data_IF_506157252340
#
_entry.id   IF_506157252340
#
_cell.length_a   1.000
_cell.length_b   1.000
_cell.length_c   1.000
_cell.angle_alpha   90.00
_cell.angle_beta   90.00
_cell.angle_gamma   90.00
#
_symmetry.space_group_name_H-M   'P 1'
#
loop_
_entity.id
_entity.type
_entity.pdbx_description
1 polymer ?
#
# COMPACT_ATOMS: atom_id res chain seq x y z
N UNK A 1 -11.33 28.95 -25.54
CA UNK A 1 -10.08 28.87 -25.13
C UNK A 1 -10.27 28.34 -23.64
N UNK A 2 -10.84 26.62 -24.10
CA UNK A 2 -10.95 26.01 -22.91
C UNK A 2 -9.49 25.86 -22.10
N UNK A 3 -10.69 26.18 -20.69
CA UNK A 3 -9.58 25.49 -19.37
C UNK A 3 -9.28 24.36 -19.16
N UNK A 4 -7.78 24.10 -19.38
CA UNK A 4 -7.36 23.17 -19.06
C UNK A 4 -7.64 22.90 -17.73
N UNK A 5 -7.57 21.70 -16.98
CA UNK A 5 -7.95 21.75 -16.06
C UNK A 5 -6.99 21.31 -15.56
N UNK A 6 -5.80 22.04 -14.89
CA UNK A 6 -4.52 21.87 -14.22
C UNK A 6 -4.45 21.14 -12.70
N UNK A 7 -4.34 19.62 -13.07
CA UNK A 7 -4.46 19.24 -11.21
C UNK A 7 -3.09 19.50 -10.63
N UNK A 8 -3.39 20.26 -9.65
CA UNK A 8 -2.13 20.73 -8.81
C UNK A 8 -1.74 19.52 -7.94
N UNK A 9 -0.58 19.24 -7.80
CA UNK A 9 0.27 17.99 -7.05
C UNK A 9 1.35 18.12 -6.69
N UNK A 10 1.76 17.68 -5.61
CA UNK A 10 3.15 17.65 -4.69
C UNK A 10 3.83 16.29 -5.00
N UNK A 11 4.90 16.13 -5.35
CA UNK A 11 6.24 15.39 -5.42
C UNK A 11 7.12 15.87 -4.02
N UNK A 12 7.23 14.74 -3.03
CA UNK A 12 8.17 14.79 -2.32
C UNK A 12 9.63 14.32 -2.28
N UNK A 13 10.71 14.86 -2.35
CA UNK A 13 11.71 14.40 -2.48
C UNK A 13 12.14 13.31 -1.12
N UNK A 14 13.17 12.36 -1.41
CA UNK A 14 13.35 11.38 -0.67
C UNK A 14 12.87 10.82 -0.40
N UNK A 15 11.62 10.17 -1.08
CA UNK A 15 11.10 9.14 -1.79
C UNK A 15 11.07 8.69 -2.92
N UNK A 16 10.54 7.33 -2.70
CA UNK A 16 10.15 6.37 -4.59
C UNK A 16 8.74 6.22 -4.55
N UNK A 17 8.43 6.41 -6.30
CA UNK A 17 7.62 6.05 -6.41
C UNK A 17 7.31 4.90 -7.56
N UNK A 18 6.01 4.16 -7.40
CA UNK A 18 5.40 3.09 -8.38
C UNK A 18 5.18 3.95 -9.72
N UNK A 19 4.83 2.73 -10.64
CA UNK A 19 3.84 3.36 -11.69
C UNK A 19 2.52 3.61 -11.47
N UNK A 20 2.55 2.82 -10.15
CA UNK A 20 0.60 2.69 -9.57
C UNK A 20 0.49 3.48 -8.73
N UNK A 21 1.49 5.02 -8.66
CA UNK A 21 1.49 6.05 -8.22
C UNK A 21 1.55 5.73 -6.31
N UNK A 22 1.99 4.77 -6.00
CA UNK A 22 2.42 5.06 -4.64
C UNK A 22 3.74 5.57 -4.38
N UNK A 23 4.16 6.21 -3.17
CA UNK A 23 5.48 6.07 -2.65
C UNK A 23 5.55 5.52 -1.68
N UNK A 24 7.14 5.08 -1.31
CA UNK A 24 8.01 4.30 -0.57
C UNK A 24 9.09 5.63 0.05
N UNK A 25 8.68 5.35 1.29
CA UNK A 25 9.74 5.72 2.18
C UNK A 25 10.73 4.89 3.04
N UNK A 26 11.99 4.75 2.98
CA UNK A 26 12.41 3.78 4.13
C UNK A 26 12.35 4.56 5.51
N UNK A 27 12.10 3.39 6.34
CA UNK A 27 11.88 3.64 7.80
C UNK A 27 13.03 3.43 8.28
N UNK A 28 13.57 1.75 8.17
CA UNK A 28 14.52 1.56 8.86
C UNK A 28 15.14 0.57 7.91
N UNK A 29 16.36 1.12 7.47
CA UNK A 29 17.86 0.88 6.34
C UNK A 29 18.52 -0.69 7.02
N UNK A 30 18.32 -1.13 8.35
CA UNK A 30 19.39 -1.84 8.88
C UNK A 30 17.79 -2.93 8.71
N UNK A 31 16.49 -2.81 8.46
CA UNK A 31 15.58 -4.06 8.49
C UNK A 31 15.35 -4.03 7.26
N UNK A 32 15.62 -3.27 6.32
CA UNK A 32 14.89 -2.93 4.93
C UNK A 32 13.29 -2.70 5.47
N UNK A 33 12.63 -1.96 6.07
CA UNK A 33 11.25 -1.80 6.10
C UNK A 33 10.91 -0.47 5.23
N UNK A 34 9.61 -0.37 4.54
CA UNK A 34 9.58 0.47 3.59
C UNK A 34 7.98 1.13 4.56
N UNK A 35 7.99 2.38 4.51
CA UNK A 35 6.23 2.77 4.68
C UNK A 35 5.66 3.47 3.14
N UNK A 36 4.80 2.66 2.99
CA UNK A 36 3.82 3.07 1.40
C UNK A 36 2.66 3.85 1.61
N UNK A 37 2.61 4.48 0.72
CA UNK A 37 1.42 5.39 0.91
C UNK A 37 0.82 5.68 -0.48
N UNK A 38 -0.11 6.71 -0.57
CA UNK A 38 -0.49 7.02 -1.91
C UNK A 38 -0.01 8.37 -2.10
N UNK A 39 0.51 8.30 -3.99
CA UNK A 39 0.62 9.90 -4.32
C UNK A 39 -0.01 10.91 -4.32
N UNK A 40 -0.23 12.47 -4.06
CA UNK A 40 -0.86 13.22 -4.21
C UNK A 40 -1.77 13.61 -6.00
N UNK A 41 -1.20 13.15 -6.58
CA UNK A 41 -1.39 12.79 -7.82
C UNK A 41 -2.45 12.01 -8.03
N UNK A 42 -2.19 10.63 -7.59
CA UNK A 42 -3.13 9.89 -7.43
C UNK A 42 -4.59 9.47 -6.67
N UNK A 43 -4.67 10.65 -5.79
CA UNK A 43 -5.84 11.36 -5.16
C UNK A 43 -6.23 12.28 -5.64
N UNK A 44 -5.46 12.90 -6.44
CA UNK A 44 -5.79 14.34 -7.55
C UNK A 44 -6.65 13.90 -8.70
N UNK A 45 -6.47 12.90 -9.33
CA UNK A 45 -6.45 11.75 -9.98
C UNK A 45 -8.18 11.55 -9.88
N UNK A 46 -8.01 10.65 -9.01
CA UNK A 46 -9.26 9.95 -8.51
C UNK A 46 -10.37 10.90 -7.88
N UNK A 47 -10.07 12.28 -7.18
CA UNK A 47 -10.68 12.94 -6.56
C UNK A 47 -11.04 12.65 -5.18
N UNK A 48 -11.47 12.91 -4.24
CA UNK A 48 -12.03 13.02 -3.01
C UNK A 48 -12.07 10.89 -3.02
N UNK A 49 -10.82 10.73 -2.18
CA UNK A 49 -10.81 9.80 -1.57
C UNK A 49 -11.97 9.14 -0.42
N UNK A 50 -13.25 8.67 -0.40
CA UNK A 50 -14.23 8.45 0.40
C UNK A 50 -13.91 7.09 0.95
N UNK A 51 -12.92 6.26 0.93
CA UNK A 51 -12.76 4.78 1.56
C UNK A 51 -11.34 3.89 0.84
N UNK A 52 -10.77 3.94 2.26
CA UNK A 52 -9.93 3.27 1.91
C UNK A 52 -10.12 1.88 2.46
N UNK A 53 -9.71 0.92 1.76
CA UNK A 53 -9.52 -0.96 2.48
C UNK A 53 -8.42 -1.69 2.13
N UNK A 54 -7.50 -1.68 3.29
CA UNK A 54 -6.43 -2.26 3.50
C UNK A 54 -6.61 -4.18 3.40
N UNK A 55 -5.31 -4.73 3.00
CA UNK A 55 -5.27 -5.79 3.36
C UNK A 55 -5.65 -6.67 5.05
N UNK A 56 -6.41 -7.58 5.01
CA UNK A 56 -6.85 -8.15 6.31
C UNK A 56 -5.72 -8.58 6.99
N UNK A 57 -5.13 -8.38 8.29
CA UNK A 57 -3.99 -8.88 8.42
C UNK A 57 -4.46 -10.24 9.73
N UNK A 58 -4.49 -11.44 9.01
CA UNK A 58 -4.58 -12.54 9.46
C UNK A 58 -3.90 -12.64 11.03
N UNK A 59 -4.49 -11.87 11.90
CA UNK A 59 -4.84 -12.13 13.32
C UNK A 59 -4.34 -13.28 13.91
N UNK A 60 -3.36 -14.21 14.02
CA UNK A 60 -4.02 -15.47 14.52
C UNK A 60 -4.20 -16.31 15.92
N UNK A 61 -4.77 -14.86 16.25
CA UNK A 61 -5.17 -14.75 17.85
C UNK A 61 -6.55 -15.53 17.91
N UNK A 62 -7.31 -15.43 17.62
CA UNK A 62 -8.68 -16.06 17.33
C UNK A 62 -8.88 -17.40 17.33
N UNK A 63 -7.88 -18.64 17.66
CA UNK A 63 -7.80 -19.61 17.92
C UNK A 63 -8.33 -19.77 19.11
N UNK A 64 -9.10 -19.72 20.08
CA UNK A 64 -9.26 -20.24 21.20
C UNK A 64 -10.68 -19.96 21.29
N UNK A 65 -11.82 -20.72 21.37
CA UNK A 65 -12.16 -22.13 21.41
C UNK A 65 -13.15 -22.59 21.05
N UNK A 66 -12.64 -23.05 20.07
CA UNK A 66 -14.51 -24.33 19.67
C UNK A 66 -13.31 -25.82 19.55
N UNK A 67 -14.08 -26.60 20.49
CA UNK A 67 -13.63 -27.76 20.04
C UNK A 67 -13.48 -28.73 18.98
N UNK A 68 -12.30 -29.17 18.72
CA UNK A 68 -11.83 -30.32 17.49
C UNK A 68 -12.54 -31.30 17.48
N UNK A 69 -13.43 -31.49 16.83
CA UNK A 69 -14.09 -32.63 16.14
C UNK A 69 -13.68 -32.36 14.73
N UNK A 70 -13.36 -33.87 14.59
CA UNK A 70 -13.47 -34.50 12.82
C UNK A 70 -12.42 -33.74 11.87
N UNK A 71 -11.68 -34.90 11.18
CA UNK A 71 -10.88 -35.47 9.88
C UNK A 71 -11.34 -34.51 9.23
N UNK A 72 -10.82 -33.88 8.34
CA UNK A 72 -10.24 -34.18 6.66
C UNK A 72 -8.97 -33.07 6.77
N UNK A 73 -7.95 -34.31 5.66
CA UNK A 73 -7.32 -33.81 5.26
C UNK A 73 -7.10 -32.76 3.96
N UNK A 74 -6.61 -31.30 3.82
CA UNK A 74 -6.30 -30.77 2.88
C UNK A 74 -4.85 -30.25 3.08
N UNK A 75 -4.30 -30.64 2.66
CA UNK A 75 -2.41 -29.70 2.28
C UNK A 75 -2.81 -28.64 1.21
N UNK A 76 -2.48 -27.41 1.72
CA UNK A 76 -1.23 -26.82 1.12
C UNK A 76 -0.72 -26.48 2.05
N UNK A 77 0.76 -26.23 1.56
CA UNK A 77 1.71 -25.68 3.23
C UNK A 77 2.05 -24.40 2.32
N UNK A 78 1.57 -23.34 4.16
CA UNK A 78 2.89 -22.96 4.18
C UNK A 78 2.83 -23.32 6.07
N UNK A 79 3.53 -23.58 6.22
CA UNK A 79 3.73 -24.37 7.54
C UNK A 79 5.01 -23.63 7.73
N UNK A 80 4.67 -22.36 8.69
CA UNK A 80 5.52 -21.78 9.46
C UNK A 80 4.81 -20.57 9.35
N UNK A 81 3.71 -20.87 10.49
CA UNK A 81 3.65 -19.45 11.06
C UNK A 81 4.62 -18.79 12.19
N UNK A 82 5.74 -18.64 11.85
CA UNK A 82 6.66 -17.53 12.64
C UNK A 82 6.11 -16.34 13.35
N UNK A 83 6.83 -16.13 14.43
CA UNK A 83 5.77 -14.49 15.10
C UNK A 83 6.31 -13.36 14.14
N UNK A 84 6.30 -13.31 12.90
CA UNK A 84 6.70 -12.60 12.29
C UNK A 84 5.68 -11.93 11.36
N UNK A 85 4.37 -10.59 11.16
CA UNK A 85 3.67 -10.05 10.58
C UNK A 85 2.41 -10.98 9.74
N UNK A 86 2.26 -10.37 8.95
CA UNK A 86 1.50 -10.95 7.98
C UNK A 86 1.60 -10.87 6.40
N UNK A 87 1.82 -12.12 5.63
CA UNK A 87 2.35 -12.38 4.94
C UNK A 87 2.33 -12.05 3.45
N UNK A 88 2.75 -11.38 2.85
CA UNK A 88 2.42 -10.59 1.56
C UNK A 88 2.42 -11.26 0.02
N UNK A 89 2.09 -11.27 -0.68
CA UNK A 89 2.50 -12.53 -1.71
C UNK A 89 2.30 -10.80 -3.11
N UNK A 90 3.21 -11.03 -4.24
CA UNK A 90 3.29 -10.41 -5.02
C UNK A 90 2.26 -10.43 -6.15
N UNK A 91 1.36 -9.49 -6.36
CA UNK A 91 0.26 -9.72 -7.81
C UNK A 91 -1.08 -9.28 -6.46
N UNK A 92 -0.60 -9.75 -4.95
CA UNK A 92 -1.89 -9.58 -4.18
C UNK A 92 -2.25 -8.04 -3.87
N UNK A 93 -3.63 -7.88 -3.56
CA UNK A 93 -4.40 -6.67 -2.97
C UNK A 93 -3.79 -5.51 -2.31
N UNK A 94 -3.11 -4.80 -2.05
CA UNK A 94 -1.78 -3.62 -1.47
C UNK A 94 -3.05 -3.31 -0.35
N UNK A 95 -3.76 -2.25 -2.16
CA UNK A 95 -5.31 -1.41 -1.38
C UNK A 95 -6.01 -1.31 -1.95
N UNK A 96 -7.19 -1.10 -1.68
CA UNK A 96 -8.88 -1.00 -2.51
C UNK A 96 -8.84 0.92 -2.03
N UNK A 97 -9.23 1.85 -3.09
CA UNK A 97 -9.24 3.17 -2.98
C UNK A 97 -10.64 3.42 -3.71
N UNK A 98 -11.30 4.12 -3.07
CA UNK A 98 -12.92 4.61 -3.98
C UNK A 98 -13.13 5.78 -3.56
N UNK A 99 -13.25 6.68 -4.44
CA UNK A 99 -13.93 7.44 -4.73
C UNK A 99 -15.32 8.05 -5.18
N UNK A 100 -16.28 8.65 -5.12
CA UNK A 100 -17.23 9.35 -5.80
C UNK A 100 -17.55 8.18 -7.23
N UNK A 101 -16.45 8.19 -7.73
CA UNK A 101 -16.67 8.47 -8.97
C UNK A 101 -15.73 7.16 -10.04
N UNK A 102 -15.03 6.92 -9.30
CA UNK A 102 -14.06 5.48 -9.27
C UNK A 102 -13.92 4.79 -8.72
N UNK A 103 -13.22 3.28 -8.69
CA UNK A 103 -12.86 2.67 -7.91
C UNK A 103 -11.31 1.95 -8.34
N UNK A 104 -10.27 1.96 -7.42
CA UNK A 104 -8.92 1.28 -8.21
C UNK A 104 -8.45 0.87 -6.89
N UNK A 105 -7.66 -0.49 -7.42
CA UNK A 105 -7.52 -1.85 -6.27
C UNK A 105 -6.19 -1.59 -6.90
N UNK A 106 -5.20 -1.53 -5.93
CA UNK A 106 -3.33 -1.68 -6.48
C UNK A 106 -2.91 -2.84 -5.68
N UNK A 107 -2.38 -3.50 -6.64
CA UNK A 107 -1.70 -4.71 -6.71
C UNK A 107 -0.21 -4.71 -6.08
N UNK A 108 0.31 -5.68 -5.04
CA UNK A 108 1.88 -5.54 -4.59
C UNK A 108 2.76 -6.02 -5.70
N UNK A 109 4.01 -4.98 -5.64
CA UNK A 109 5.06 -5.18 -6.88
C UNK A 109 5.89 -6.03 -6.22
N UNK A 110 5.67 -6.79 -5.09
CA UNK A 110 6.58 -7.57 -4.66
C UNK A 110 5.87 -8.92 -3.24
N UNK A 111 6.82 -9.32 -2.73
CA UNK A 111 6.15 -10.38 -1.86
C UNK A 111 7.26 -10.06 -0.75
N UNK A 112 6.22 -10.47 0.53
CA UNK A 112 6.81 -9.87 1.65
C UNK A 112 6.15 -9.86 2.81
N UNK A 113 6.59 -9.19 3.94
CA UNK A 113 5.69 -9.08 5.34
C UNK A 113 5.26 -8.04 5.61
N UNK A 114 3.68 -7.68 5.83
CA UNK A 114 3.07 -6.75 6.50
C UNK A 114 3.73 -6.56 7.39
N UNK A 115 4.38 -5.38 8.24
CA UNK A 115 5.05 -4.95 9.92
C UNK A 115 3.79 -4.27 10.33
N UNK A 116 3.41 -3.30 9.75
CA UNK A 116 1.88 -2.21 10.32
C UNK A 116 1.55 -1.88 9.28
N UNK A 117 -0.10 -1.65 9.54
CA UNK A 117 -1.12 -1.03 8.73
C UNK A 117 -1.71 0.35 9.43
N UNK A 118 -1.99 1.12 9.04
CA UNK A 118 -2.60 2.57 9.46
C UNK A 118 -4.11 2.29 8.87
N UNK A 119 -4.88 1.66 10.60
CA UNK A 119 -6.09 1.58 10.48
C UNK A 119 -6.89 2.96 10.45
N UNK A 120 -5.98 3.98 10.91
CA UNK A 120 -7.09 5.21 10.56
C UNK A 120 -7.28 5.80 9.61
N UNK A 121 -6.65 5.49 8.28
CA UNK A 121 -7.21 5.82 7.24
C UNK A 121 -8.44 5.03 6.38
N UNK A 122 -8.65 3.87 7.13
CA UNK A 122 -9.85 2.82 6.95
C UNK A 122 -11.25 4.18 7.68
N UNK A 123 -10.27 4.46 8.94
CA UNK A 123 -12.07 4.97 10.08
C UNK A 123 -12.03 6.43 9.40
N UNK A 124 -11.04 7.25 8.94
CA UNK A 124 -10.69 8.36 8.34
C UNK A 124 -10.11 8.48 7.15
N UNK A 125 -10.72 8.49 6.02
CA UNK A 125 -9.61 8.41 4.39
C UNK A 125 -9.80 9.62 4.12
N UNK A 126 -10.53 10.91 4.84
CA UNK A 126 -9.51 12.36 4.60
C UNK A 126 -8.27 12.59 5.01
N UNK A 127 -7.87 11.78 5.84
CA UNK A 127 -6.25 11.92 6.33
C UNK A 127 -5.36 11.68 4.79
N UNK A 128 -5.95 11.11 4.07
CA UNK A 128 -5.14 10.86 2.83
C UNK A 128 -5.27 11.82 1.77
N UNK A 129 -6.73 12.66 1.93
CA UNK A 129 -6.81 13.80 1.03
C UNK A 129 -6.11 15.49 1.53
N UNK A 130 -5.82 15.24 2.81
CA UNK A 130 -5.36 16.39 3.75
C UNK A 130 -3.71 16.15 3.68
N UNK A 131 -3.32 15.18 3.89
CA UNK A 131 -1.96 14.55 3.91
C UNK A 131 -1.36 13.22 3.31
N UNK A 132 -1.60 13.34 2.14
CA UNK A 132 -1.54 11.82 1.31
C UNK A 132 0.29 12.01 1.80
N UNK A 133 1.61 12.43 2.43
CA UNK A 133 2.77 11.74 2.55
C UNK A 133 2.64 11.98 4.27
N UNK A 134 2.18 12.55 4.94
CA UNK A 134 1.91 12.84 6.28
C UNK A 134 1.01 11.24 7.17
N UNK A 135 0.26 11.66 7.29
CA UNK A 135 -0.32 10.85 7.90
C UNK A 135 -1.63 9.87 7.35
N UNK A 136 -1.82 10.00 6.09
CA UNK A 136 -2.32 9.54 5.27
C UNK A 136 -1.57 7.99 4.65
N UNK A 137 -0.22 8.14 5.04
CA UNK A 137 0.12 6.70 5.31
C UNK A 137 -0.60 5.34 5.22
N UNK A 138 0.05 4.26 4.51
CA UNK A 138 -1.19 2.92 4.44
C UNK A 138 -0.36 1.96 5.10
N UNK A 139 1.06 1.42 4.97
CA UNK A 139 1.13 0.29 5.90
C UNK A 139 2.83 0.56 5.33
N UNK A 140 2.99 -0.13 6.62
CA UNK A 140 4.47 -0.62 6.79
C UNK A 140 4.75 -1.78 6.34
N UNK A 141 5.76 -2.24 5.28
CA UNK A 141 6.41 -3.53 5.03
C UNK A 141 8.08 -4.15 4.87
N UNK A 142 8.10 -5.19 4.67
CA UNK A 142 9.33 -5.70 4.64
C UNK A 142 9.54 -6.43 3.67
N UNK A 143 10.15 -6.32 2.35
CA UNK A 143 9.76 -6.90 1.01
C UNK A 143 10.81 -7.84 1.14
N UNK A 144 10.99 -9.43 0.78
CA UNK A 144 11.45 -10.33 0.77
C UNK A 144 12.93 -10.14 -0.41
N UNK A 145 12.38 -10.44 -1.71
CA UNK A 145 13.50 -9.76 -2.89
C UNK A 145 12.81 -8.56 -3.71
N UNK A 146 12.74 -7.59 -2.90
CA UNK A 146 12.44 -6.23 -3.77
C UNK A 146 13.45 -5.02 -3.64
N UNK A 147 13.94 -4.79 -4.69
CA UNK A 147 15.39 -3.52 -4.86
C UNK A 147 14.56 -2.87 -5.12
N UNK A 148 14.04 -1.56 -4.61
CA UNK A 148 13.66 -0.25 -4.79
C UNK A 148 14.12 0.47 -5.60
N UNK A 149 15.52 0.18 -5.69
CA UNK A 149 16.16 1.28 -6.29
C UNK A 149 16.26 0.98 -8.05
N UNK A 150 15.70 -0.14 -8.56
CA UNK A 150 15.66 -0.62 -9.83
C UNK A 150 14.46 -0.76 -9.93
N UNK A 151 13.34 -1.05 -9.28
CA UNK A 151 11.92 -1.14 -9.70
C UNK A 151 11.05 -0.02 -9.06
N UNK A 152 11.33 0.94 -8.40
CA UNK A 152 10.73 2.35 -8.19
C UNK A 152 11.92 3.46 -8.85
N UNK A 153 11.04 4.59 -9.28
CA UNK A 153 10.86 5.63 -10.17
C UNK A 153 11.64 7.13 -8.54
N UNK A 154 12.60 7.62 -9.11
CA UNK A 154 13.00 8.58 -8.33
C UNK A 154 12.17 9.81 -8.55
N UNK A 155 12.07 11.10 -7.80
CA UNK A 155 10.87 11.68 -7.47
C UNK A 155 10.36 12.64 -9.39
N UNK A 156 12.24 12.91 -9.75
CA UNK A 156 12.12 13.21 -11.12
C UNK A 156 11.75 12.84 -12.17
N UNK A 157 11.94 11.67 -12.32
CA UNK A 157 11.48 10.11 -13.01
C UNK A 157 10.40 9.84 -12.89
N UNK A 158 9.78 10.23 -11.59
CA UNK A 158 8.22 10.32 -11.75
C UNK A 158 7.66 11.35 -12.60
N UNK A 159 8.02 12.70 -12.08
CA UNK A 159 7.06 13.82 -12.88
C UNK A 159 7.37 13.49 -14.31
N UNK A 160 8.85 13.29 -15.04
CA UNK A 160 8.99 12.80 -16.06
C UNK A 160 7.72 11.61 -16.60
N UNK A 161 7.51 10.48 -15.98
CA UNK A 161 6.34 9.88 -16.13
C UNK A 161 4.78 10.37 -16.32
N UNK A 162 4.84 11.22 -15.17
CA UNK A 162 3.52 12.01 -15.30
C UNK A 162 2.96 12.71 -16.07
N UNK A 163 4.11 13.20 -16.86
CA UNK A 163 4.30 13.76 -18.31
C UNK A 163 3.64 13.42 -19.27
N UNK A 164 4.33 11.68 -19.73
CA UNK A 164 4.04 11.24 -20.45
C UNK A 164 2.49 10.48 -21.06
N UNK A 165 2.24 10.12 -19.56
CA UNK A 165 0.55 9.53 -19.70
C UNK A 165 -0.03 10.63 -20.11
#
# INVERSE_FOLDING_TARGET
MSDGDYIEFKIVEGRKYSKEHLWFEVVNKDDHTFKIGISDFLQADMGDILRVILPQRHDVTEFSEYEIDDDSDTGNGAKDAGPTGDEMAEGETLVTLRSEDVSLAIESPFSGHVIELNGEVEDAPELINDDAYGDGWLMIVKPHDFEPEEELLEPDEYLEHLHEI
#
